data_IF_333653309560
#
_entry.id   IF_333653309560
#
_cell.length_a   1.000
_cell.length_b   1.000
_cell.length_c   1.000
_cell.angle_alpha   90.00
_cell.angle_beta   90.00
_cell.angle_gamma   90.00
#
_symmetry.space_group_name_H-M   'P 1'
#
loop_
_entity.id
_entity.type
_entity.pdbx_description
1 polymer ?
#
# COMPACT_ATOMS: atom_id res chain seq x y z
N UNK A 1 45.24 -40.73 17.80
CA UNK A 1 44.81 -40.41 19.49
C UNK A 1 43.98 -39.69 19.72
N UNK A 2 42.49 -39.73 19.79
CA UNK A 2 41.29 -39.54 20.00
C UNK A 2 41.59 -38.20 20.72
N UNK A 3 40.57 -36.79 19.69
CA UNK A 3 40.31 -35.74 20.54
C UNK A 3 38.83 -36.08 21.22
N UNK A 4 38.81 -36.24 22.10
CA UNK A 4 37.78 -36.05 22.90
C UNK A 4 37.07 -34.70 23.08
N UNK A 5 35.49 -34.30 22.67
CA UNK A 5 34.46 -33.54 22.74
C UNK A 5 33.87 -33.46 24.50
N UNK A 6 34.09 -32.51 25.21
CA UNK A 6 33.12 -32.48 25.80
C UNK A 6 32.38 -31.14 25.73
N UNK A 7 30.97 -31.50 25.81
CA UNK A 7 29.66 -30.62 25.61
C UNK A 7 29.69 -30.61 27.23
N UNK A 8 29.27 -29.12 27.47
CA UNK A 8 28.69 -28.94 28.71
C UNK A 8 27.42 -27.92 28.71
N UNK A 9 26.24 -28.74 28.35
CA UNK A 9 25.22 -27.74 28.83
C UNK A 9 24.93 -27.48 29.61
N UNK A 10 24.53 -25.67 29.55
CA UNK A 10 23.91 -24.71 30.29
C UNK A 10 22.92 -24.43 29.53
N UNK A 11 21.83 -24.83 29.96
CA UNK A 11 20.21 -24.91 29.93
C UNK A 11 19.77 -23.29 29.96
N UNK A 12 19.76 -22.52 28.57
CA UNK A 12 19.09 -21.16 28.13
C UNK A 12 17.69 -20.91 29.23
N UNK A 13 17.38 -20.55 29.77
CA UNK A 13 16.35 -19.89 30.83
C UNK A 13 15.29 -19.47 29.75
N UNK A 14 14.25 -19.63 29.34
CA UNK A 14 13.29 -18.85 28.54
C UNK A 14 13.27 -17.34 29.19
N UNK A 15 13.54 -16.66 28.54
CA UNK A 15 13.47 -15.04 28.35
C UNK A 15 11.83 -14.81 28.41
N UNK A 16 11.36 -14.62 29.42
CA UNK A 16 9.76 -14.25 28.98
C UNK A 16 9.58 -12.95 27.35
N UNK A 17 8.92 -13.04 26.99
CA UNK A 17 8.19 -12.85 25.58
C UNK A 17 8.29 -11.23 26.56
N UNK A 18 9.06 -10.53 25.62
CA UNK A 18 8.59 -9.09 25.63
C UNK A 18 7.85 -8.29 24.57
N UNK A 19 6.09 -7.64 25.09
CA UNK A 19 5.15 -7.23 23.92
C UNK A 19 6.46 -6.33 23.18
N UNK A 20 6.13 -6.68 21.79
CA UNK A 20 6.89 -5.90 20.80
C UNK A 20 5.83 -5.02 20.21
N UNK A 21 6.35 -3.96 20.41
CA UNK A 21 4.95 -2.19 20.70
C UNK A 21 5.69 -2.06 19.10
N UNK A 22 5.12 -2.79 17.96
CA UNK A 22 5.65 -1.73 16.76
C UNK A 22 5.83 -0.87 16.21
N UNK A 23 6.62 -0.67 15.49
CA UNK A 23 6.83 0.63 14.84
C UNK A 23 6.04 0.67 13.32
N UNK A 24 5.48 1.66 13.18
CA UNK A 24 4.85 1.12 11.78
C UNK A 24 5.70 1.37 10.59
N UNK A 25 7.07 1.03 10.49
CA UNK A 25 7.63 0.80 9.36
C UNK A 25 6.88 -0.31 8.50
N UNK A 26 6.79 -0.38 7.35
CA UNK A 26 6.21 -1.25 6.32
C UNK A 26 7.96 -1.77 5.58
N UNK A 27 8.42 -2.84 5.84
CA UNK A 27 9.29 -3.88 5.02
C UNK A 27 8.51 -4.20 3.91
N UNK A 28 8.89 -3.73 3.00
CA UNK A 28 8.38 -4.08 1.63
C UNK A 28 9.40 -5.81 1.34
N UNK A 29 7.91 -6.82 1.68
CA UNK A 29 8.07 -8.23 1.07
C UNK A 29 8.64 -7.53 -0.73
N UNK A 30 9.97 -8.61 -1.22
CA UNK A 30 10.24 -8.39 -2.60
C UNK A 30 9.06 -8.05 -3.46
N UNK A 31 9.63 -6.68 -4.01
CA UNK A 31 9.08 -5.94 -5.29
C UNK A 31 10.14 -6.36 -6.32
N UNK A 32 9.09 -7.40 -7.26
CA UNK A 32 10.29 -7.37 -8.50
C UNK A 32 9.17 -5.76 -9.11
N UNK A 33 10.62 -5.63 -10.41
CA UNK A 33 10.93 -4.25 -11.26
C UNK A 33 9.80 -4.14 -12.16
N UNK A 34 9.37 -2.93 -12.28
CA UNK A 34 8.07 -1.99 -13.47
C UNK A 34 8.61 -2.91 -14.56
N UNK A 35 7.80 -2.84 -15.49
CA UNK A 35 7.43 -2.24 -16.94
C UNK A 35 5.74 -2.54 -17.42
N UNK A 36 4.91 -1.77 -17.87
CA UNK A 36 3.59 -2.02 -18.02
C UNK A 36 2.68 -1.50 -16.52
N UNK A 37 2.59 -0.33 -16.55
CA UNK A 37 1.56 0.35 -15.87
C UNK A 37 -0.03 0.13 -15.39
N UNK A 38 0.22 -1.38 -15.05
CA UNK A 38 -1.10 -2.32 -14.68
C UNK A 38 -0.89 -3.51 -14.15
N UNK A 39 0.26 -4.73 -14.97
CA UNK A 39 0.51 -6.20 -14.66
C UNK A 39 1.72 -5.88 -13.79
N UNK A 40 0.85 -6.42 -12.47
CA UNK A 40 1.97 -7.35 -11.19
C UNK A 40 1.42 -8.82 -11.36
N UNK A 41 2.79 -9.67 -11.38
CA UNK A 41 2.97 -11.18 -11.67
C UNK A 41 1.65 -11.74 -10.18
N UNK A 42 1.51 -10.62 -9.22
CA UNK A 42 0.41 -10.77 -8.62
C UNK A 42 -0.94 -11.07 -8.63
N UNK A 43 -1.13 -9.78 -10.01
CA UNK A 43 -2.54 -9.79 -10.80
C UNK A 43 -3.07 -11.12 -11.83
N UNK A 44 -1.64 -11.65 -12.13
CA UNK A 44 -1.35 -12.56 -13.18
C UNK A 44 -1.87 -14.29 -12.24
N UNK A 45 -0.97 -13.76 -11.45
CA UNK A 45 -1.17 -15.12 -10.19
C UNK A 45 -2.50 -15.10 -9.56
N UNK A 46 -2.95 -13.58 -9.36
CA UNK A 46 -4.63 -13.93 -9.03
C UNK A 46 -5.79 -14.87 -9.13
N UNK A 47 -5.62 -14.94 -10.18
CA UNK A 47 -6.61 -15.73 -11.26
C UNK A 47 -6.34 -17.56 -10.57
N UNK A 48 -4.80 -17.88 -10.02
CA UNK A 48 -5.12 -19.16 -9.97
C UNK A 48 -5.73 -19.32 -8.37
N UNK A 49 -6.20 -20.69 -8.52
CA UNK A 49 -6.88 -21.39 -7.43
C UNK A 49 -5.67 -21.84 -6.56
N UNK A 50 -5.82 -21.74 -5.63
CA UNK A 50 -4.77 -22.24 -4.44
C UNK A 50 -4.45 -23.51 -4.24
N UNK A 51 -5.18 -24.49 -4.60
CA UNK A 51 -4.74 -26.37 -3.99
C UNK A 51 -5.23 -26.77 -5.52
N UNK A 52 -5.01 -26.81 -6.98
CA UNK A 52 -5.01 -27.95 -7.38
C UNK A 52 -3.83 -27.78 -8.43
N UNK A 53 -3.04 -28.93 -8.49
CA UNK A 53 -1.89 -29.09 -9.47
C UNK A 53 -1.30 -28.07 -10.92
N UNK A 54 -0.21 -28.13 -10.82
CA UNK A 54 0.46 -27.65 -12.18
C UNK A 54 -0.41 -27.31 -13.13
N UNK A 55 -0.14 -26.14 -14.10
CA UNK A 55 -0.82 -26.12 -15.19
C UNK A 55 -0.72 -26.50 -15.96
N UNK A 56 -1.58 -28.24 -16.79
CA UNK A 56 -1.18 -28.84 -17.57
C UNK A 56 -1.11 -28.44 -18.89
N UNK A 57 0.36 -27.06 -18.43
CA UNK A 57 0.76 -26.92 -20.10
C UNK A 57 2.21 -27.37 -20.25
N UNK A 58 1.97 -28.79 -19.87
CA UNK A 58 3.01 -29.56 -20.77
C UNK A 58 3.33 -29.63 -21.60
N UNK A 59 2.37 -29.54 -22.45
CA UNK A 59 2.88 -29.40 -23.85
C UNK A 59 1.29 -28.78 -24.82
N UNK A 60 0.86 -27.64 -24.70
CA UNK A 60 0.74 -26.38 -25.41
C UNK A 60 -0.67 -26.42 -25.49
N UNK A 61 -1.67 -26.70 -24.91
CA UNK A 61 -3.52 -26.99 -24.96
C UNK A 61 -3.78 -26.72 -23.43
N UNK A 62 -3.71 -25.40 -23.15
CA UNK A 62 -4.69 -25.46 -21.98
C UNK A 62 -7.06 -26.18 -22.45
N UNK A 63 -6.68 -26.99 -21.31
CA UNK A 63 -8.06 -27.43 -21.46
C UNK A 63 -8.88 -27.42 -19.98
N UNK A 64 -10.30 -27.21 -20.14
CA UNK A 64 -11.42 -27.09 -19.66
C UNK A 64 -12.21 -28.18 -19.09
N UNK A 65 -12.31 -29.14 -18.08
CA UNK A 65 -12.79 -30.36 -18.42
C UNK A 65 -14.30 -29.67 -17.41
N UNK A 66 -15.49 -29.95 -18.39
CA UNK A 66 -17.08 -29.66 -17.67
C UNK A 66 -17.33 -30.96 -16.76
N UNK A 67 -18.18 -30.25 -15.79
CA UNK A 67 -18.64 -31.48 -14.75
C UNK A 67 -19.52 -32.97 -15.57
N UNK A 68 -19.89 -32.80 -17.25
CA UNK A 68 -19.79 -33.94 -17.16
C UNK A 68 -19.22 -34.65 -18.29
N UNK A 69 -17.93 -34.05 -17.96
CA UNK A 69 -16.92 -35.17 -18.98
C UNK A 69 -15.94 -34.75 -20.32
N UNK A 70 -17.06 -33.53 -20.59
CA UNK A 70 -16.47 -33.15 -21.95
C UNK A 70 -15.67 -31.82 -21.69
N UNK A 71 -14.58 -32.01 -22.75
CA UNK A 71 -13.06 -30.92 -23.12
C UNK A 71 -13.63 -29.95 -23.83
N UNK A 72 -13.12 -28.52 -23.24
CA UNK A 72 -13.18 -27.61 -23.71
C UNK A 72 -11.88 -27.10 -24.11
N UNK A 73 -10.94 -26.54 -25.32
CA UNK A 73 -9.67 -26.04 -25.15
C UNK A 73 -9.36 -25.37 -25.70
N UNK A 74 -10.73 -24.07 -25.43
CA UNK A 74 -10.72 -22.51 -25.44
C UNK A 74 -12.06 -22.11 -24.96
N UNK A 75 -12.19 -20.84 -24.43
CA UNK A 75 -13.28 -19.74 -23.87
C UNK A 75 -14.30 -19.73 -25.08
N UNK A 76 -14.38 -20.02 -26.04
CA UNK A 76 -15.33 -19.64 -26.88
C UNK A 76 -16.12 -20.85 -27.09
N UNK A 77 -15.50 -22.41 -27.44
CA UNK A 77 -16.11 -23.60 -26.83
C UNK A 77 -16.49 -23.72 -25.54
N UNK A 78 -16.14 -23.46 -24.77
CA UNK A 78 -16.31 -23.16 -23.00
C UNK A 78 -17.84 -22.91 -22.91
N UNK A 79 -18.00 -21.56 -23.28
CA UNK A 79 -18.94 -20.56 -23.60
C UNK A 79 -19.95 -20.56 -23.85
N UNK A 80 -19.89 -21.29 -25.40
CA UNK A 80 -20.83 -21.95 -25.76
C UNK A 80 -21.60 -23.24 -24.94
N UNK A 81 -20.86 -24.27 -24.77
CA UNK A 81 -20.94 -25.10 -23.78
C UNK A 81 -22.33 -25.14 -22.78
N UNK A 82 -21.97 -23.80 -21.90
CA UNK A 82 -22.49 -23.19 -21.12
C UNK A 82 -23.95 -22.33 -21.38
N UNK A 83 -23.78 -21.69 -22.66
CA UNK A 83 -24.89 -21.57 -23.23
C UNK A 83 -26.26 -22.37 -23.59
N UNK A 84 -25.75 -23.79 -24.19
CA UNK A 84 -26.44 -24.63 -24.26
C UNK A 84 -26.96 -25.27 -23.26
N UNK A 85 -26.12 -25.50 -22.05
CA UNK A 85 -27.07 -25.98 -20.58
C UNK A 85 -27.89 -24.73 -20.27
N UNK A 86 -27.45 -23.60 -20.34
CA UNK A 86 -28.26 -23.13 -19.87
C UNK A 86 -29.77 -22.72 -20.86
N UNK A 87 -29.88 -22.90 -22.11
CA UNK A 87 -30.82 -23.33 -23.05
C UNK A 87 -31.57 -24.51 -22.34
N UNK A 88 -30.51 -25.36 -21.75
CA UNK A 88 -31.37 -26.70 -21.64
C UNK A 88 -30.98 -27.96 -22.69
N UNK A 89 -30.34 -27.57 -23.47
CA UNK A 89 -30.21 -28.20 -25.02
C UNK A 89 -29.66 -29.74 -24.74
N UNK A 90 -30.08 -30.79 -24.84
CA UNK A 90 -30.03 -31.78 -24.66
C UNK A 90 -28.20 -32.63 -24.82
N UNK A 91 -27.66 -33.52 -24.21
CA UNK A 91 -26.18 -33.32 -24.20
C UNK A 91 -25.42 -33.79 -25.91
N UNK A 92 -26.68 -34.55 -26.22
CA UNK A 92 -26.38 -35.39 -27.48
C UNK A 92 -26.19 -34.02 -28.76
N UNK A 93 -26.71 -33.01 -28.29
CA UNK A 93 -26.91 -32.49 -29.41
C UNK A 93 -26.26 -30.54 -29.34
N UNK A 94 -25.82 -30.76 -28.02
CA UNK A 94 -24.88 -29.47 -27.53
C UNK A 94 -23.49 -29.55 -29.21
N UNK A 95 -22.99 -30.72 -29.30
CA UNK A 95 -22.19 -30.42 -30.74
C UNK A 95 -22.61 -29.69 -31.99
N UNK A 96 -23.93 -30.27 -32.39
CA UNK A 96 -24.47 -29.77 -33.60
C UNK A 96 -24.85 -28.25 -33.38
N UNK A 97 -24.97 -27.38 -32.06
CA UNK A 97 -26.16 -26.65 -31.61
C UNK A 97 -24.82 -25.11 -31.92
N UNK A 98 -23.52 -26.14 -31.50
CA UNK A 98 -22.32 -25.00 -31.28
C UNK A 98 -21.45 -24.75 -32.82
N UNK A 99 -22.30 -25.56 -34.13
CA UNK A 99 -21.66 -25.31 -35.40
C UNK A 99 -23.14 -24.37 -35.51
N UNK A 100 -24.19 -24.19 -35.27
CA UNK A 100 -25.19 -23.00 -35.40
C UNK A 100 -24.85 -21.47 -35.28
N UNK A 101 -24.96 -20.68 -36.80
CA UNK A 101 -24.44 -19.36 -36.35
C UNK A 101 -25.26 -18.72 -35.55
N UNK A 102 -26.64 -18.61 -35.65
CA UNK A 102 -27.51 -18.19 -35.08
C UNK A 102 -27.42 -18.67 -33.51
N UNK A 103 -27.09 -20.05 -33.18
CA UNK A 103 -26.80 -20.36 -31.47
C UNK A 103 -25.89 -19.56 -31.29
N UNK A 104 -24.51 -18.96 -31.99
CA UNK A 104 -23.63 -18.29 -31.77
C UNK A 104 -23.33 -17.17 -31.23
N UNK A 105 -24.23 -16.42 -32.18
CA UNK A 105 -25.00 -14.89 -32.06
C UNK A 105 -25.50 -14.84 -30.56
N UNK A 106 -26.68 -15.66 -29.88
CA UNK A 106 -26.93 -15.91 -28.76
C UNK A 106 -25.86 -15.51 -27.71
N UNK A 107 -24.49 -15.76 -27.82
CA UNK A 107 -23.50 -15.63 -26.58
C UNK A 107 -23.54 -14.42 -26.30
N UNK A 108 -24.15 -14.44 -24.66
CA UNK A 108 -23.79 -13.31 -23.94
C UNK A 108 -22.76 -12.93 -23.44
N UNK A 109 -22.68 -11.69 -22.32
CA UNK A 109 -21.65 -11.03 -21.57
C UNK A 109 -21.43 -12.04 -20.81
N UNK A 110 -22.58 -12.50 -20.03
CA UNK A 110 -22.38 -13.66 -19.13
C UNK A 110 -21.53 -14.74 -19.48
N UNK A 111 -21.53 -15.84 -20.54
CA UNK A 111 -21.14 -17.07 -20.56
C UNK A 111 -19.83 -16.29 -21.16
N UNK A 112 -19.32 -15.34 -21.66
CA UNK A 112 -18.17 -15.07 -22.26
C UNK A 112 -17.02 -14.61 -20.95
N UNK A 113 -17.60 -13.87 -19.63
CA UNK A 113 -16.89 -13.58 -18.49
C UNK A 113 -17.09 -14.65 -17.85
N UNK A 114 -17.52 -16.06 -17.46
CA UNK A 114 -17.54 -16.97 -17.04
C UNK A 114 -16.06 -17.88 -17.39
N UNK A 115 -16.58 -17.99 -18.73
CA UNK A 115 -15.45 -18.97 -19.45
C UNK A 115 -13.82 -18.34 -19.70
N UNK A 116 -13.74 -16.94 -19.96
CA UNK A 116 -12.49 -16.09 -19.31
C UNK A 116 -11.91 -16.47 -17.99
N UNK A 117 -13.02 -16.25 -16.80
CA UNK A 117 -12.76 -16.20 -15.70
C UNK A 117 -12.21 -17.80 -15.71
N UNK A 118 -12.40 -19.11 -15.96
CA UNK A 118 -12.24 -20.33 -15.82
C UNK A 118 -11.05 -20.41 -16.40
N UNK A 119 -10.42 -20.16 -18.06
CA UNK A 119 -9.07 -20.11 -18.47
C UNK A 119 -8.30 -19.02 -18.06
N UNK A 120 -8.53 -18.30 -17.44
CA UNK A 120 -7.65 -16.95 -16.93
C UNK A 120 -6.74 -18.26 -15.41
N UNK A 121 -7.51 -18.98 -14.69
CA UNK A 121 -7.80 -19.22 -13.53
C UNK A 121 -6.57 -20.67 -13.57
N UNK A 122 -7.08 -21.71 -14.91
CA UNK A 122 -5.98 -22.45 -15.17
C UNK A 122 -4.72 -22.13 -16.49
N UNK A 123 -4.79 -21.29 -16.71
CA UNK A 123 -3.70 -20.94 -17.90
C UNK A 123 -3.42 -19.56 -18.24
N UNK A 124 -1.90 -19.47 -17.68
CA UNK A 124 -1.45 -17.44 -17.28
C UNK A 124 -0.91 -17.31 -18.63
N UNK A 125 -1.39 -17.67 -20.29
CA UNK A 125 -1.55 -16.90 -21.11
C UNK A 125 -2.66 -16.08 -20.89
N UNK A 126 -3.72 -16.90 -21.10
CA UNK A 126 -4.90 -15.99 -20.60
C UNK A 126 -5.16 -15.31 -19.91
N UNK A 127 -4.72 -15.37 -18.37
CA UNK A 127 -4.66 -14.41 -17.35
C UNK A 127 -4.06 -13.11 -17.75
N UNK A 128 -2.81 -13.08 -18.79
CA UNK A 128 -1.99 -12.33 -18.92
C UNK A 128 -2.78 -11.71 -19.91
N UNK A 129 -3.38 -12.29 -21.31
CA UNK A 129 -3.98 -11.54 -22.34
C UNK A 129 -5.43 -10.67 -21.91
N UNK A 130 -5.87 -11.57 -20.62
CA UNK A 130 -7.32 -9.98 -20.13
C UNK A 130 -6.09 -9.10 -19.33
N UNK A 131 -5.36 -9.33 -18.39
CA UNK A 131 -4.57 -7.93 -17.74
C UNK A 131 -3.92 -7.03 -19.11
N UNK A 132 -3.69 -7.26 -20.14
CA UNK A 132 -2.97 -6.73 -21.22
C UNK A 132 -3.80 -6.29 -21.94
N UNK A 133 -5.30 -6.66 -21.74
CA UNK A 133 -6.00 -6.14 -22.80
C UNK A 133 -5.81 -6.30 -24.35
N UNK A 134 -4.82 -7.42 -24.36
CA UNK A 134 -4.13 -7.87 -25.97
C UNK A 134 -5.62 -8.20 -26.56
N UNK A 135 -6.12 -7.74 -27.46
CA UNK A 135 -7.52 -8.90 -27.66
C UNK A 135 -7.33 -8.50 -29.33
N UNK A 136 -7.20 -9.22 -30.61
CA UNK A 136 -7.62 -9.04 -31.91
C UNK A 136 -8.78 -8.48 -32.27
N UNK A 137 -9.04 -7.77 -34.03
CA UNK A 137 -10.33 -7.71 -34.15
C UNK A 137 -11.46 -8.12 -34.36
N UNK A 138 -11.02 -9.66 -34.43
CA UNK A 138 -12.26 -10.73 -34.22
C UNK A 138 -12.55 -10.85 -33.00
N UNK A 139 -12.08 -10.76 -31.90
CA UNK A 139 -12.13 -11.12 -30.87
C UNK A 139 -12.90 -9.80 -29.76
N UNK A 140 -13.44 -8.69 -30.50
CA UNK A 140 -13.83 -7.68 -29.62
C UNK A 140 -14.77 -7.86 -28.97
N UNK A 141 -15.71 -9.36 -29.24
CA UNK A 141 -16.97 -8.92 -28.48
C UNK A 141 -16.01 -9.39 -26.99
N UNK A 142 -15.25 -10.22 -26.39
CA UNK A 142 -15.04 -10.83 -25.41
C UNK A 142 -13.97 -9.32 -24.68
N UNK A 143 -13.98 -8.47 -25.37
CA UNK A 143 -13.15 -6.88 -24.41
C UNK A 143 -13.86 -6.70 -23.11
N UNK A 144 -15.08 -6.40 -23.38
CA UNK A 144 -16.35 -6.30 -22.37
C UNK A 144 -16.11 -7.04 -20.89
N UNK A 145 -15.74 -8.31 -21.46
CA UNK A 145 -15.76 -9.00 -20.33
C UNK A 145 -14.50 -9.22 -19.33
N UNK A 146 -13.79 -9.24 -20.49
CA UNK A 146 -11.85 -9.22 -19.85
C UNK A 146 -12.14 -7.83 -19.05
N UNK A 147 -12.35 -6.82 -19.54
CA UNK A 147 -12.36 -5.81 -19.35
C UNK A 147 -13.05 -5.65 -17.48
N UNK A 148 -14.46 -6.38 -17.66
CA UNK A 148 -14.81 -6.50 -16.62
C UNK A 148 -14.17 -7.31 -15.13
N UNK A 149 -13.42 -8.47 -15.65
CA UNK A 149 -12.94 -9.56 -15.22
C UNK A 149 -11.26 -8.69 -14.78
N UNK A 150 -10.41 -8.18 -15.34
CA UNK A 150 -9.80 -7.19 -15.19
C UNK A 150 -9.68 -6.06 -14.16
N UNK A 151 -11.27 -5.34 -14.12
CA UNK A 151 -11.50 -4.46 -13.21
C UNK A 151 -11.61 -5.11 -11.53
N UNK A 152 -12.31 -6.57 -11.61
CA UNK A 152 -12.82 -7.19 -10.93
C UNK A 152 -11.24 -7.58 -10.22
N UNK A 153 -10.06 -8.21 -10.88
CA UNK A 153 -9.14 -8.89 -10.40
C UNK A 153 -7.86 -7.37 -9.75
N UNK A 154 -7.82 -6.22 -10.35
CA UNK A 154 -7.34 -4.72 -10.17
C UNK A 154 -8.22 -4.43 -8.65
N UNK A 155 -9.20 -4.82 -8.83
CA UNK A 155 -9.97 -4.52 -7.00
C UNK A 155 -9.99 -5.39 -5.96
N UNK A 156 -9.72 -6.61 -6.43
CA UNK A 156 -9.59 -7.13 -5.48
C UNK A 156 -7.37 -7.67 -4.62
N UNK A 157 -7.16 -7.14 -5.79
CA UNK A 157 -5.74 -7.11 -5.59
C UNK A 157 -4.92 -5.62 -5.04
N UNK A 158 -5.88 -4.79 -4.90
CA UNK A 158 -5.43 -3.34 -4.46
C UNK A 158 -4.81 -3.65 -2.73
N UNK A 159 -3.56 -2.83 -2.25
CA UNK A 159 -3.16 -3.24 -1.31
C UNK A 159 -4.45 -3.33 -0.48
N UNK A 160 -4.38 -4.23 0.43
CA UNK A 160 -5.26 -3.61 1.42
C UNK A 160 -4.56 -2.42 2.54
N UNK A 161 -5.21 -1.88 2.42
CA UNK A 161 -4.37 -0.25 2.93
C UNK A 161 -4.47 -0.14 4.32
N UNK A 162 -3.33 -0.25 5.62
CA UNK A 162 -3.24 -0.23 6.87
C UNK A 162 -4.00 0.89 7.41
N UNK A 163 -5.26 0.48 7.98
CA UNK A 163 -6.37 1.88 8.25
C UNK A 163 -5.40 2.35 9.94
N UNK A 164 -5.32 3.56 9.82
CA UNK A 164 -4.82 4.68 10.89
C UNK A 164 -5.62 4.66 11.66
N UNK A 165 -5.48 4.33 12.64
CA UNK A 165 -6.57 4.48 14.20
C UNK A 165 -6.48 5.58 14.50
N UNK A 166 -5.10 6.56 14.28
CA UNK A 166 -4.52 7.70 15.26
C UNK A 166 -5.80 8.79 14.63
N UNK A 167 -6.23 9.59 15.52
CA UNK A 167 -6.73 10.98 14.92
C UNK A 167 -5.68 12.30 14.84
N UNK A 168 -4.40 12.26 15.56
CA UNK A 168 -3.82 13.19 15.24
C UNK A 168 -2.12 12.17 14.72
N UNK A 169 -1.92 12.67 13.60
CA UNK A 169 -0.35 11.94 13.66
C UNK A 169 1.26 12.45 13.18
N UNK A 170 2.17 12.56 13.06
CA UNK A 170 3.44 12.66 12.73
C UNK A 170 3.83 12.01 11.47
N UNK A 171 4.41 12.84 10.89
CA UNK A 171 4.76 11.93 9.19
C UNK A 171 6.11 12.50 9.39
N UNK A 172 7.18 11.98 9.12
CA UNK A 172 8.58 12.31 8.78
C UNK A 172 9.66 11.35 8.41
N UNK A 173 10.71 11.80 7.97
CA UNK A 173 11.61 10.80 7.32
C UNK A 173 12.83 10.69 8.77
N UNK A 174 13.49 9.22 9.20
CA UNK A 174 14.27 8.93 9.79
C UNK A 174 14.12 9.40 10.85
N UNK A 175 13.38 9.38 11.42
CA UNK A 175 12.85 10.11 13.20
C UNK A 175 13.15 8.66 13.69
N UNK A 176 13.56 7.67 13.84
CA UNK A 176 13.56 6.45 15.06
C UNK A 176 13.02 6.18 16.18
N UNK A 177 11.44 6.64 15.99
CA UNK A 177 10.93 6.60 17.23
C UNK A 177 9.87 5.27 17.27
N UNK A 178 9.25 5.42 18.53
CA UNK A 178 8.20 4.16 18.31
C UNK A 178 7.46 4.81 18.96
N UNK A 179 6.07 4.92 18.55
CA UNK A 179 4.70 5.86 18.74
C UNK A 179 3.74 5.03 17.69
N UNK A 180 2.43 5.17 18.10
CA UNK A 180 1.28 4.46 17.39
C UNK A 180 0.72 5.87 16.25
N UNK A 181 1.35 6.63 16.78
CA UNK A 181 0.84 8.08 15.94
C UNK A 181 2.06 8.61 15.21
N UNK A 182 3.37 7.83 15.28
CA UNK A 182 4.48 8.47 14.20
C UNK A 182 4.32 7.40 13.29
N UNK A 183 4.77 7.97 12.06
CA UNK A 183 4.71 7.30 10.53
C UNK A 183 6.11 7.75 9.70
N UNK A 184 6.91 6.85 9.70
CA UNK A 184 7.98 7.03 9.06
C UNK A 184 7.71 6.77 7.38
N UNK A 185 8.10 8.02 6.47
CA UNK A 185 8.85 7.87 5.11
C UNK A 185 9.71 7.56 4.88
N UNK A 186 10.18 6.81 4.13
CA UNK A 186 11.34 6.62 3.06
C UNK A 186 11.35 7.23 1.91
N UNK A 187 12.35 7.71 1.62
CA UNK A 187 12.95 8.47 0.14
C UNK A 187 12.45 7.81 -1.05
N UNK A 188 12.57 6.36 -0.88
CA UNK A 188 12.50 5.63 -2.16
C UNK A 188 10.62 5.06 -2.57
N UNK A 189 9.97 5.33 -1.54
CA UNK A 189 8.99 5.19 -1.02
C UNK A 189 7.64 6.35 -1.36
N UNK A 190 8.12 7.21 -1.37
CA UNK A 190 7.72 8.88 -1.03
C UNK A 190 6.32 8.74 -1.59
N UNK A 191 6.74 8.78 -2.99
CA UNK A 191 5.32 9.13 -3.74
C UNK A 191 4.56 8.10 -3.79
N UNK A 192 4.78 6.67 -3.53
CA UNK A 192 3.48 5.74 -2.81
C UNK A 192 2.72 5.46 -1.51
N UNK A 193 3.73 5.81 -0.89
CA UNK A 193 3.64 6.00 0.67
C UNK A 193 2.17 6.40 1.31
N UNK A 194 1.50 7.35 0.89
CA UNK A 194 0.06 7.95 1.80
C UNK A 194 -0.90 6.98 0.76
N UNK A 195 -0.59 6.22 -0.37
CA UNK A 195 -1.56 4.37 -0.71
C UNK A 195 -1.26 4.18 0.41
N UNK A 196 -0.76 3.52 0.98
CA UNK A 196 -0.46 2.08 2.27
C UNK A 196 -1.74 2.49 3.01
N UNK A 197 -2.12 3.52 3.09
CA UNK A 197 -2.93 3.80 4.56
C UNK A 197 -4.11 4.36 3.82
N UNK A 198 -4.89 3.64 5.26
CA UNK A 198 -6.28 4.29 5.37
C UNK A 198 -6.98 5.28 6.28
N UNK A 199 -7.18 6.27 6.05
CA UNK A 199 -7.12 8.11 6.05
C UNK A 199 -8.46 8.34 7.07
N UNK A 200 -9.57 7.46 6.97
CA UNK A 200 -10.96 7.44 7.44
C UNK A 200 -10.61 8.24 9.04
N UNK A 201 -9.51 7.85 9.51
CA UNK A 201 -9.88 8.42 11.31
C UNK A 201 -8.87 9.82 11.65
N UNK A 202 -8.18 10.53 10.05
CA UNK A 202 -7.08 10.88 10.61
C UNK A 202 -7.93 12.52 10.75
N UNK A 203 -7.98 13.24 11.59
CA UNK A 203 -8.30 14.53 11.54
C UNK A 203 -6.93 15.76 11.41
N UNK A 204 -5.97 15.36 12.01
CA UNK A 204 -4.89 16.60 11.49
C UNK A 204 -3.94 15.75 11.41
N UNK A 205 -2.66 16.25 10.57
CA UNK A 205 -1.62 15.75 10.57
C UNK A 205 -0.27 16.72 10.51
N UNK A 206 0.98 16.13 11.03
CA UNK A 206 1.97 17.20 10.77
C UNK A 206 2.89 16.19 10.04
N UNK A 207 4.02 17.37 9.53
CA UNK A 207 4.62 16.67 8.37
C UNK A 207 6.22 17.39 8.75
N UNK A 208 7.00 16.62 9.34
CA UNK A 208 8.30 16.95 9.38
C UNK A 208 9.09 16.67 7.78
N UNK A 209 9.36 18.11 7.48
CA UNK A 209 9.91 17.80 6.16
C UNK A 209 11.46 18.31 6.52
N UNK A 210 12.44 17.73 5.27
CA UNK A 210 13.72 18.86 5.28
C UNK A 210 14.09 19.42 4.38
N UNK A 211 14.24 21.27 4.67
CA UNK A 211 14.51 22.17 3.64
C UNK A 211 15.82 21.78 3.17
N UNK A 212 15.68 21.47 1.94
CA UNK A 212 16.12 21.03 0.82
C UNK A 212 16.19 21.80 -0.34
N UNK A 213 17.24 21.81 -1.46
CA UNK A 213 17.47 22.51 -2.23
C UNK A 213 17.56 21.61 -3.88
N UNK A 214 17.73 20.26 -3.26
CA UNK A 214 17.41 18.95 -4.34
C UNK A 214 16.08 19.15 -5.08
N UNK A 215 16.23 19.55 -6.18
CA UNK A 215 14.68 19.59 -6.83
C UNK A 215 13.32 18.65 -6.98
N UNK A 216 14.50 17.34 -7.10
CA UNK A 216 13.75 15.98 -6.97
C UNK A 216 12.99 15.38 -5.61
N UNK A 217 14.12 16.05 -4.68
CA UNK A 217 13.47 15.52 -3.35
C UNK A 217 12.20 16.62 -2.80
N UNK A 218 12.74 17.96 -2.75
CA UNK A 218 11.49 19.23 -2.79
C UNK A 218 10.13 18.65 -3.23
N UNK A 219 10.42 18.30 -4.60
CA UNK A 219 8.75 18.07 -5.55
C UNK A 219 8.56 17.01 -4.44
N UNK A 220 9.29 16.07 -4.45
CA UNK A 220 8.73 14.71 -4.01
C UNK A 220 7.58 14.91 -2.31
N UNK A 221 8.57 15.83 -1.47
CA UNK A 221 7.88 16.18 -0.23
C UNK A 221 6.87 17.31 -0.58
N UNK A 222 6.78 18.05 -1.34
CA UNK A 222 5.55 18.83 -1.86
C UNK A 222 5.11 18.13 -2.07
N UNK A 223 4.75 16.98 -3.23
CA UNK A 223 3.89 15.91 -3.58
C UNK A 223 2.97 15.35 -2.55
N UNK A 224 3.83 14.43 -1.56
CA UNK A 224 3.73 14.29 -0.51
C UNK A 224 2.45 14.71 0.59
N UNK A 225 2.79 15.83 0.36
CA UNK A 225 2.03 17.02 1.19
C UNK A 225 0.84 17.41 1.04
N UNK A 226 1.01 17.73 -0.36
CA UNK A 226 -0.47 17.50 -1.34
C UNK A 226 -1.26 16.56 -1.29
N UNK A 227 -1.00 15.32 -0.74
CA UNK A 227 -2.09 14.06 -1.33
C UNK A 227 -1.92 13.80 0.10
N UNK A 228 -1.46 14.49 1.14
CA UNK A 228 -2.46 14.28 2.57
C UNK A 228 -3.06 14.99 3.14
N UNK A 229 -2.75 16.40 2.35
CA UNK A 229 -3.66 17.50 2.67
C UNK A 229 -5.53 17.36 2.02
N UNK A 230 -5.42 16.21 0.82
CA UNK A 230 -6.52 15.78 0.19
C UNK A 230 -7.55 15.16 1.23
N UNK A 231 -6.70 14.48 2.65
CA UNK A 231 -7.46 13.20 3.65
C UNK A 231 -7.94 13.90 4.58
N UNK A 232 -7.15 15.26 5.30
CA UNK A 232 -7.25 15.45 6.67
C UNK A 232 -7.95 17.12 6.43
N UNK A 233 -8.21 17.20 7.93
CA UNK A 233 -8.98 18.18 7.96
C UNK A 233 -7.96 19.57 7.90
N UNK A 234 -6.65 19.36 8.82
CA UNK A 234 -6.11 20.62 8.93
C UNK A 234 -4.00 19.58 8.91
N UNK A 235 -3.47 20.44 8.27
CA UNK A 235 -1.63 19.86 7.68
C UNK A 235 -0.92 20.96 8.31
N UNK A 236 0.21 20.93 8.92
CA UNK A 236 1.05 21.19 9.72
C UNK A 236 2.02 20.95 8.73
N UNK A 237 3.14 21.75 8.26
CA UNK A 237 4.27 21.31 7.39
C UNK A 237 5.16 21.95 8.78
N UNK A 238 6.40 21.04 8.95
CA UNK A 238 6.89 21.76 10.14
C UNK A 238 8.61 21.27 9.76
N UNK A 239 9.43 22.66 9.51
CA UNK A 239 11.00 22.47 9.49
C UNK A 239 11.48 21.27 10.38
N UNK A 240 12.34 20.22 9.96
CA UNK A 240 12.95 19.35 10.70
C UNK A 240 13.94 19.47 10.72
N UNK A 241 14.68 19.66 9.45
CA UNK A 241 16.44 20.05 9.13
C UNK A 241 16.34 20.37 7.99
N UNK A 242 17.94 21.17 8.15
CA UNK A 242 18.33 21.79 7.07
C UNK A 242 19.38 21.47 6.32
N UNK A 243 19.06 21.27 5.01
CA UNK A 243 20.20 20.87 3.90
C UNK A 243 20.66 22.07 3.01
N UNK A 244 20.08 22.99 2.92
CA UNK A 244 20.36 24.23 1.94
C UNK A 244 21.23 24.64 2.97
N UNK A 245 22.01 26.06 1.99
CA UNK A 245 22.89 26.99 2.98
C UNK A 245 21.78 28.14 2.82
N UNK A 246 22.33 29.23 3.65
CA UNK A 246 21.46 30.03 4.53
C UNK A 246 20.83 31.27 3.02
N UNK A 247 21.53 31.09 2.02
CA UNK A 247 21.66 31.56 0.76
C UNK A 247 20.22 31.59 0.36
N UNK A 248 20.37 30.51 0.03
CA UNK A 248 19.11 29.22 -0.70
C UNK A 248 17.79 29.50 0.23
N UNK A 249 17.97 29.29 1.72
CA UNK A 249 16.27 29.40 2.44
C UNK A 249 15.90 30.28 1.69
N UNK A 250 15.47 30.99 1.03
CA UNK A 250 14.59 32.51 0.29
C UNK A 250 13.99 31.41 -0.62
N UNK A 251 14.73 30.76 -1.46
CA UNK A 251 14.05 30.13 -2.43
C UNK A 251 13.15 28.98 -2.44
N UNK A 252 13.66 27.80 -1.17
CA UNK A 252 12.84 27.00 -0.80
C UNK A 252 11.77 27.49 -0.32
N UNK A 253 11.50 27.90 0.63
CA UNK A 253 10.86 28.62 1.74
C UNK A 253 9.62 29.46 0.73
N UNK A 254 10.21 30.10 -0.76
CA UNK A 254 8.81 30.50 -1.64
C UNK A 254 8.22 29.54 -2.40
N UNK A 255 8.86 27.53 -2.15
CA UNK A 255 8.21 26.76 -2.87
C UNK A 255 7.56 26.42 -1.98
N UNK A 256 7.50 25.85 -0.50
CA UNK A 256 6.94 26.04 0.62
C UNK A 256 5.70 26.72 0.63
N UNK A 257 6.05 28.06 0.30
CA UNK A 257 4.81 28.96 0.43
C UNK A 257 3.55 28.90 -0.84
N UNK A 258 4.40 28.63 -1.31
CA UNK A 258 3.16 27.86 -3.11
C UNK A 258 2.44 26.95 -2.77
N UNK A 259 2.74 25.95 -2.05
CA UNK A 259 2.11 24.81 -1.04
C UNK A 259 0.73 25.42 -1.00
N UNK A 260 0.68 26.42 0.35
CA UNK A 260 -0.69 26.80 1.06
C UNK A 260 -1.35 27.61 0.28
N UNK A 261 -0.92 28.21 -1.20
CA UNK A 261 -1.94 29.01 -2.20
C UNK A 261 -2.65 27.60 -2.51
N UNK A 262 -2.13 26.36 -2.96
CA UNK A 262 -2.93 25.08 -3.84
C UNK A 262 -3.80 24.40 -2.79
N UNK A 263 -3.42 24.43 -1.25
CA UNK A 263 -4.46 23.98 -0.11
C UNK A 263 -4.31 24.61 1.01
N UNK A 264 -5.31 25.14 1.43
CA UNK A 264 -6.06 26.23 2.16
C UNK A 264 -5.73 25.46 3.15
N UNK A 265 -5.74 24.26 3.68
CA UNK A 265 -6.12 23.66 4.95
C UNK A 265 -4.20 23.41 5.29
N UNK A 266 -3.51 23.67 4.73
CA UNK A 266 -1.94 23.59 4.83
C UNK A 266 -1.61 24.90 5.78
N UNK A 267 -0.37 24.58 6.89
CA UNK A 267 -0.31 25.56 7.28
C UNK A 267 1.33 25.20 7.37
N UNK A 268 2.30 26.03 7.01
CA UNK A 268 3.69 25.78 6.72
C UNK A 268 4.53 27.15 8.00
N UNK A 269 5.00 26.41 9.03
CA UNK A 269 5.74 26.73 9.69
C UNK A 269 7.22 27.98 9.61
N UNK A 270 6.65 29.20 10.02
CA UNK A 270 8.02 29.91 9.34
C UNK A 270 9.39 29.44 10.06
N UNK A 271 10.47 29.21 9.73
CA UNK A 271 11.79 29.27 10.16
C UNK A 271 11.83 29.73 10.98
N UNK A 272 12.46 31.15 10.81
CA UNK A 272 12.08 32.45 11.55
C UNK A 272 11.56 32.80 12.70
N UNK A 273 10.13 31.92 12.75
CA UNK A 273 9.73 32.38 14.21
C UNK A 273 10.48 32.37 15.59
N UNK A 274 10.27 33.02 16.19
CA UNK A 274 10.87 33.25 16.96
C UNK A 274 10.18 32.33 18.61
N UNK A 275 11.17 31.32 18.63
CA UNK A 275 10.69 29.97 19.70
C UNK A 275 11.63 29.88 20.84
N UNK A 276 10.39 29.17 22.42
CA UNK A 276 11.12 29.33 23.21
C UNK A 276 11.36 30.47 24.24
N UNK A 277 11.93 30.45 25.63
CA UNK A 277 12.00 31.48 26.55
C UNK A 277 13.42 32.42 25.67
N UNK A 278 14.14 32.10 25.12
CA UNK A 278 15.40 33.11 24.57
C UNK A 278 14.59 33.68 23.09
N UNK A 279 13.98 33.25 22.81
CA UNK A 279 13.30 34.03 21.55
C UNK A 279 13.87 33.33 19.64
N UNK A 280 14.32 32.68 19.98
CA UNK A 280 15.38 32.16 19.31
C UNK A 280 15.01 31.68 17.96
N UNK A 281 15.27 32.06 16.44
CA UNK A 281 14.46 31.36 15.44
C UNK A 281 14.71 29.92 15.09
N UNK A 282 13.20 28.87 14.81
CA UNK A 282 13.25 27.70 14.70
C UNK A 282 14.39 27.18 14.22
N UNK A 283 14.83 27.80 12.79
CA UNK A 283 15.86 27.03 11.99
C UNK A 283 17.12 26.49 13.27
N UNK A 284 17.03 27.40 14.44
CA UNK A 284 18.35 27.33 15.28
C UNK A 284 17.78 26.13 16.22
N UNK A 285 16.54 25.94 16.05
CA UNK A 285 16.26 24.46 17.73
C UNK A 285 16.61 22.95 16.16
N UNK A 286 17.64 22.52 16.97
CA UNK A 286 18.29 21.31 17.00
C UNK A 286 17.45 20.02 17.03
N UNK A 287 16.30 19.61 16.24
CA UNK A 287 16.05 18.09 16.03
C UNK A 287 16.41 16.97 16.40
N UNK A 288 17.08 16.56 17.58
CA UNK A 288 18.03 15.10 17.37
C UNK A 288 16.61 13.98 17.30
N UNK A 289 17.07 13.32 16.69
CA UNK A 289 15.97 12.57 16.16
C UNK A 289 16.44 11.03 17.06
N UNK A 290 15.48 10.20 17.51
CA UNK A 290 15.93 8.76 18.27
C UNK A 290 14.94 9.14 20.14
N UNK A 291 14.67 10.21 19.93
CA UNK A 291 13.90 10.24 21.08
C UNK A 291 12.49 11.21 21.09
N UNK A 292 11.59 10.57 21.93
CA UNK A 292 10.03 11.52 21.70
C UNK A 292 10.23 11.96 22.32
N UNK A 293 10.44 12.75 23.63
CA UNK A 293 10.66 13.49 24.88
C UNK A 293 11.00 14.67 23.70
N UNK A 294 12.72 14.48 23.03
CA UNK A 294 12.65 15.67 22.35
C UNK A 294 12.07 15.73 21.01
N UNK A 295 11.60 14.67 20.51
CA UNK A 295 10.47 15.33 19.49
C UNK A 295 9.27 16.08 20.12
N UNK A 296 9.10 15.75 21.50
CA UNK A 296 7.86 16.88 21.52
C UNK A 296 8.10 17.72 22.16
N UNK A 297 9.57 18.23 22.63
CA UNK A 297 10.02 19.47 22.96
C UNK A 297 10.42 20.50 22.00
N UNK A 298 10.56 20.02 20.51
CA UNK A 298 10.86 20.66 19.75
C UNK A 298 9.11 20.82 18.56
N UNK A 299 8.55 20.19 19.06
CA UNK A 299 7.37 20.43 18.10
C UNK A 299 6.48 21.06 19.36
N UNK A 300 6.32 20.83 20.26
CA UNK A 300 6.04 22.33 21.12
C UNK A 300 6.47 23.46 21.01
N UNK A 301 7.69 23.73 20.45
CA UNK A 301 8.27 25.08 20.12
C UNK A 301 7.85 25.56 19.09
N UNK A 302 7.65 24.69 17.69
CA UNK A 302 7.36 24.64 16.16
C UNK A 302 5.93 24.94 16.41
N UNK A 303 5.04 24.29 17.33
CA UNK A 303 3.69 24.12 16.96
C UNK A 303 2.58 24.32 18.23
N UNK A 304 2.71 25.62 19.08
CA UNK A 304 2.07 25.60 20.65
C UNK A 304 0.85 25.26 20.18
N UNK A 305 0.51 24.21 21.49
CA UNK A 305 -0.74 23.81 21.91
C UNK A 305 -1.73 22.67 20.43
N UNK A 306 -0.58 22.30 19.94
CA UNK A 306 -1.54 21.46 19.11
C UNK A 306 -1.63 20.36 19.66
N UNK A 307 -3.09 19.63 19.07
CA UNK A 307 -3.10 18.44 19.52
C UNK A 307 -2.48 16.86 19.78
N UNK A 308 -1.34 16.50 18.56
CA UNK A 308 -0.53 16.31 18.39
C UNK A 308 0.64 16.14 20.00
N UNK A 309 0.73 17.01 20.08
CA UNK A 309 2.08 16.97 21.45
C UNK A 309 1.36 16.32 22.66
N UNK A 310 0.06 16.64 22.59
CA UNK A 310 -0.61 15.89 23.55
C UNK A 310 -0.81 14.56 23.81
N UNK A 311 -1.01 13.75 22.41
CA UNK A 311 -0.94 12.92 22.00
C UNK A 311 -0.14 11.45 21.80
N UNK A 312 1.30 12.37 21.95
CA UNK A 312 2.50 12.18 21.56
C UNK A 312 2.54 11.64 23.78
N UNK A 313 2.64 13.14 24.14
CA UNK A 313 2.93 12.40 25.70
C UNK A 313 2.03 11.54 26.73
N UNK A 314 0.70 11.30 25.74
CA UNK A 314 -0.41 10.12 26.41
C UNK A 314 1.18 8.91 26.19
N UNK A 315 1.63 9.00 25.20
CA UNK A 315 2.34 7.42 24.59
C UNK A 315 3.53 7.01 25.99
N UNK A 316 3.96 8.36 26.03
CA UNK A 316 5.08 8.56 26.92
C UNK A 316 4.78 7.59 28.36
N UNK A 317 3.60 8.44 28.96
CA UNK A 317 2.81 8.37 30.13
C UNK A 317 2.47 6.88 30.44
N UNK A 318 2.04 6.21 28.99
CA UNK A 318 1.74 5.05 29.56
C UNK A 318 3.05 4.05 28.90
N UNK A 319 4.39 4.11 28.45
CA UNK A 319 5.29 3.50 28.45
C UNK A 319 6.45 3.54 30.32
N UNK A 320 5.69 4.42 30.85
CA UNK A 320 6.26 4.63 32.37
C UNK A 320 5.55 2.93 33.38
N UNK A 321 6.72 2.59 33.90
CA UNK A 321 6.36 1.49 34.72
C UNK A 321 5.48 1.97 36.23
N UNK A 322 4.37 1.94 35.95
CA UNK A 322 3.37 2.37 36.70
C UNK A 322 3.82 1.75 38.39
N UNK A 323 4.86 2.44 38.42
CA UNK A 323 5.42 1.41 40.21
C UNK A 323 3.88 1.14 41.20
N UNK A 324 3.84 -0.51 41.64
CA UNK A 324 3.02 -1.05 42.09
C UNK A 324 2.79 -0.32 43.64
N UNK A 325 1.97 0.02 44.05
CA UNK A 325 1.98 0.63 45.23
C UNK A 325 1.63 -0.63 46.24
N UNK A 326 2.71 -0.87 47.32
CA UNK A 326 2.45 -2.27 48.27
C UNK A 326 0.88 -1.40 49.15
N UNK A 327 0.58 -2.62 48.97
CA UNK A 327 -0.53 -2.42 50.15
C UNK A 327 0.08 -2.35 51.38
N UNK A 328 0.53 -1.73 51.83
CA UNK A 328 0.17 -1.50 53.08
C UNK A 328 -0.74 -2.45 53.83
N UNK A 329 -0.32 -3.35 54.81
CA UNK A 329 -1.25 -4.36 55.48
C UNK A 329 -1.51 -3.86 57.22
#
# INVERSE_FOLDING_TARGET
MAEVKCETEARRGQRGRKKKVAVNVVEEGKHYEKEDGNLTLDNVNSYRKEEKEECGCQKGKAHYVEALGGECHDPKSLALSTLARNEKIASEDVNLMKCEEDFRKKLGKSERLEALRKFAGICPTWASKIMRNDWTEEELEWREAAESLKKEVMYRNQPQKAIIQEKYILVGQRMGLKSKAVFEVRTATISTWKQKFGWEKVEKAVVLVEWTKDDKQLKALVNLVEEIAKEVWELVVVPARMECGYDEVGGVTETWQKVRKTALNVEVVDLMTPVGPKKMPLILCDLKPGSLEKMMEYLACAIPGHSLVDRLRADVEDSEPKIKKHRAN
#
